data_IF_583785263212
#
_entry.id   IF_583785263212
#
_cell.length_a   1.000
_cell.length_b   1.000
_cell.length_c   1.000
_cell.angle_alpha   90.00
_cell.angle_beta   90.00
_cell.angle_gamma   90.00
#
_symmetry.space_group_name_H-M   'P 1'
#
loop_
_entity.id
_entity.type
_entity.pdbx_description
1 polymer ?
#
# COMPACT_ATOMS: atom_id res chain seq x y z
N UNK A 1 -5.69 -12.57 -7.38
CA UNK A 1 -5.26 -12.42 -8.68
C UNK A 1 -4.16 -11.61 -8.80
N UNK A 2 -2.89 -12.35 -9.42
CA UNK A 2 -1.62 -11.51 -9.51
C UNK A 2 -1.67 -10.90 -10.21
N UNK A 3 -1.52 -9.82 -10.35
CA UNK A 3 -1.23 -8.75 -11.47
C UNK A 3 0.10 -8.64 -11.88
N UNK A 4 0.63 -9.23 -12.79
CA UNK A 4 2.25 -9.41 -13.59
C UNK A 4 2.29 -8.37 -14.64
N UNK A 5 2.98 -7.25 -14.53
CA UNK A 5 3.65 -6.46 -16.04
C UNK A 5 5.03 -7.52 -16.09
N UNK A 6 5.40 -7.05 -17.45
CA UNK A 6 6.83 -8.36 -17.53
C UNK A 6 7.38 -6.34 -18.35
N UNK A 7 8.85 -6.56 -17.56
CA UNK A 7 9.81 -5.72 -17.77
C UNK A 7 11.32 -6.24 -18.21
N UNK A 8 11.96 -5.91 -19.05
CA UNK A 8 13.02 -6.30 -19.17
C UNK A 8 14.04 -6.47 -17.99
N UNK A 9 13.97 -6.40 -16.70
CA UNK A 9 14.19 -6.78 -15.45
C UNK A 9 13.17 -7.03 -14.58
N UNK A 10 13.07 -8.13 -14.00
CA UNK A 10 11.89 -8.65 -13.12
C UNK A 10 10.55 -8.12 -12.93
N UNK A 11 9.78 -9.45 -12.36
CA UNK A 11 8.27 -9.07 -12.50
C UNK A 11 8.20 -8.19 -11.31
N UNK A 12 7.06 -7.40 -11.10
CA UNK A 12 6.64 -6.38 -10.69
C UNK A 12 5.21 -6.93 -9.88
N UNK A 13 5.59 -7.78 -8.73
CA UNK A 13 4.11 -8.28 -8.08
C UNK A 13 3.65 -7.59 -7.25
N UNK A 14 2.44 -6.77 -7.48
CA UNK A 14 1.57 -6.18 -6.69
C UNK A 14 0.64 -7.26 -6.30
N UNK A 15 0.42 -7.27 -4.80
CA UNK A 15 -0.42 -7.81 -4.49
C UNK A 15 -1.73 -6.98 -3.81
N UNK A 16 -3.19 -7.80 -3.66
CA UNK A 16 -4.10 -7.23 -3.09
C UNK A 16 -4.34 -8.40 -2.28
N UNK A 17 -4.16 -7.64 -0.93
CA UNK A 17 -4.78 -8.05 0.78
C UNK A 17 -5.47 -7.43 0.36
N UNK A 18 -6.61 -8.41 0.72
CA UNK A 18 -7.93 -8.27 1.13
C UNK A 18 -8.51 -8.84 2.88
N UNK A 19 -7.28 -9.66 3.35
CA UNK A 19 -7.75 -10.51 4.92
C UNK A 19 -6.14 -10.61 5.37
N UNK A 20 -5.80 -10.70 6.37
CA UNK A 20 -4.98 -10.74 6.81
C UNK A 20 -3.37 -11.66 5.86
N UNK A 21 -2.53 -10.68 5.67
CA UNK A 21 -1.69 -11.31 4.80
C UNK A 21 -0.60 -12.61 5.38
N UNK A 22 -0.45 -13.34 4.51
CA UNK A 22 0.37 -14.37 4.92
C UNK A 22 1.65 -14.06 5.23
N UNK A 23 2.88 -14.70 5.94
CA UNK A 23 3.91 -14.25 6.07
C UNK A 23 5.13 -14.47 4.38
N UNK A 24 4.17 -15.08 3.71
CA UNK A 24 4.54 -15.22 2.35
C UNK A 24 4.29 -14.15 1.58
N UNK A 25 3.41 -13.77 1.27
CA UNK A 25 2.49 -12.69 0.78
C UNK A 25 3.01 -11.38 1.40
N UNK A 26 3.28 -11.37 2.40
CA UNK A 26 4.46 -10.18 3.26
C UNK A 26 5.85 -10.32 2.74
N UNK A 27 6.50 -11.36 2.91
CA UNK A 27 7.68 -10.78 2.16
C UNK A 27 7.72 -10.83 0.66
N UNK A 28 6.83 -11.32 -0.26
CA UNK A 28 6.64 -11.05 -1.63
C UNK A 28 6.41 -9.56 -1.57
N UNK A 29 5.63 -8.84 -1.44
CA UNK A 29 5.66 -7.39 -0.96
C UNK A 29 6.96 -6.44 -0.98
N UNK A 30 7.51 -7.16 0.33
CA UNK A 30 8.86 -6.12 1.26
C UNK A 30 10.12 -7.12 -0.13
N UNK A 31 9.82 -7.54 -0.79
CA UNK A 31 11.24 -8.20 -1.94
C UNK A 31 11.32 -6.99 -2.92
N UNK A 32 10.41 -6.15 -3.49
CA UNK A 32 10.83 -5.03 -4.17
C UNK A 32 11.88 -3.56 -3.60
N UNK A 33 11.48 -3.40 -2.73
CA UNK A 33 11.78 -2.53 -1.82
C UNK A 33 13.07 -2.86 -0.54
N UNK A 34 12.94 -3.98 0.09
CA UNK A 34 13.60 -4.63 1.05
C UNK A 34 13.25 -4.08 2.40
N UNK A 35 13.17 -2.39 2.84
CA UNK A 35 13.18 -1.53 3.80
C UNK A 35 11.75 -1.29 4.21
N UNK A 36 10.73 -1.17 3.18
CA UNK A 36 9.56 -1.04 2.93
C UNK A 36 8.70 -1.15 2.31
N UNK A 37 7.37 -1.35 2.48
CA UNK A 37 6.35 -1.74 1.28
C UNK A 37 5.61 -0.14 0.83
N UNK A 38 5.46 -0.34 -0.47
CA UNK A 38 4.52 1.07 -0.55
C UNK A 38 3.25 0.46 -0.97
N UNK A 39 2.40 1.02 -0.34
CA UNK A 39 0.96 0.62 -0.14
C UNK A 39 -0.01 1.56 -0.80
N UNK A 40 -0.89 1.04 -1.09
CA UNK A 40 -2.27 2.20 -1.39
C UNK A 40 -3.30 1.27 -0.90
N UNK A 41 -4.35 1.92 -0.23
CA UNK A 41 -4.98 1.32 0.69
C UNK A 41 -6.56 2.18 0.35
N UNK A 42 -7.69 1.31 -0.06
CA UNK A 42 -9.43 0.89 0.36
C UNK A 42 -9.35 1.60 1.35
N UNK A 43 -10.04 2.81 1.80
CA UNK A 43 -10.74 2.91 3.22
C UNK A 43 -11.99 2.14 3.40
N UNK A 44 -12.98 2.13 2.15
CA UNK A 44 -14.09 2.29 2.23
C UNK A 44 -14.53 0.46 2.25
N UNK A 45 -13.16 -0.09 1.60
CA UNK A 45 -13.69 -1.53 1.31
C UNK A 45 -12.96 -2.17 2.40
N UNK A 46 -11.66 -1.66 3.14
CA UNK A 46 -10.72 -2.51 3.95
C UNK A 46 -9.68 -3.20 3.69
N UNK A 47 -9.33 -2.73 1.97
CA UNK A 47 -8.46 -3.63 1.27
C UNK A 47 -6.94 -2.86 1.48
N UNK A 48 -5.76 -3.35 0.93
CA UNK A 48 -4.82 -3.00 0.18
C UNK A 48 -4.45 -3.59 -1.20
N UNK A 49 -3.25 -2.70 -1.44
CA UNK A 49 -2.51 -3.21 -2.08
C UNK A 49 -0.59 -2.76 -2.10
N UNK A 50 0.06 -3.89 -2.09
CA UNK A 50 1.55 -3.16 -1.92
C UNK A 50 2.38 -4.01 -2.48
N UNK A 51 3.81 -4.18 -2.61
CA UNK A 51 4.62 -4.94 -3.31
C UNK A 51 5.09 -3.80 -4.87
N UNK A 52 4.53 -2.80 -5.44
CA UNK A 52 5.00 -2.29 -6.12
C UNK A 52 6.11 -1.07 -5.79
N UNK A 53 6.83 -1.43 -6.65
CA UNK A 53 7.93 0.29 -7.05
C UNK A 53 7.41 1.41 -6.78
N UNK A 54 5.88 1.87 -7.13
CA UNK A 54 5.34 3.05 -6.81
C UNK A 54 3.66 2.88 -6.11
N UNK A 55 3.56 3.72 -5.47
CA UNK A 55 2.25 3.58 -5.20
C UNK A 55 1.30 3.72 -6.15
N UNK A 56 1.24 4.04 -7.56
CA UNK A 56 0.73 4.35 -8.88
C UNK A 56 0.53 2.88 -9.20
N UNK A 57 1.01 1.91 -9.69
CA UNK A 57 0.78 0.62 -9.50
C UNK A 57 -0.13 -0.16 -8.40
N UNK A 58 0.43 0.00 -7.36
CA UNK A 58 -0.82 -0.59 -6.02
C UNK A 58 -2.45 0.08 -6.21
N UNK A 59 -2.58 1.77 -7.02
CA UNK A 59 -3.59 2.04 -6.57
C UNK A 59 -4.33 1.81 -8.11
N UNK A 60 -3.60 1.11 -8.86
CA UNK A 60 -3.68 0.58 -10.19
C UNK A 60 -4.81 -0.52 -10.56
N UNK A 61 -4.05 -1.49 -9.34
CA UNK A 61 -4.42 -2.70 -9.00
C UNK A 61 -5.47 -2.68 -8.48
N UNK A 62 -5.77 -1.69 -7.40
CA UNK A 62 -7.25 -1.53 -6.94
C UNK A 62 -7.97 -1.13 -7.17
N UNK A 63 -8.02 -0.18 -8.55
CA UNK A 63 -9.13 0.41 -9.74
C UNK A 63 -9.71 -0.86 -9.87
N UNK A 64 -8.26 -1.58 -10.75
CA UNK A 64 -9.13 -2.74 -11.69
C UNK A 64 -9.21 -3.96 -10.57
N UNK A 65 -9.67 -3.99 -9.39
CA UNK A 65 -10.31 -4.58 -8.39
C UNK A 65 -11.95 -4.31 -8.22
N UNK A 66 -11.96 -2.90 -8.62
CA UNK A 66 -13.42 -2.40 -8.61
C UNK A 66 -13.76 -1.44 -7.19
N UNK A 67 -12.35 -1.21 -7.17
CA UNK A 67 -11.83 0.17 -5.83
C UNK A 67 -12.34 1.51 -6.37
N UNK A 68 -12.73 2.40 -5.78
CA UNK A 68 -13.15 3.73 -6.39
C UNK A 68 -11.85 4.89 -6.06
N UNK A 69 -11.25 5.71 -7.09
CA UNK A 69 -9.93 6.14 -6.56
C UNK A 69 -10.30 7.41 -5.81
N UNK A 70 -11.80 8.00 -5.26
CA UNK A 70 -11.71 8.74 -4.09
C UNK A 70 -11.12 7.80 -3.09
N UNK A 71 -11.61 6.64 -2.82
CA UNK A 71 -11.52 5.99 -1.56
C UNK A 71 -10.06 5.31 -1.08
N UNK A 72 -9.20 5.87 -2.16
CA UNK A 72 -7.59 4.85 -2.04
C UNK A 72 -6.96 6.23 -2.14
N UNK A 73 -6.04 5.68 -0.80
CA UNK A 73 -4.69 6.73 -0.55
C UNK A 73 -3.23 6.00 -0.41
N UNK A 74 -2.66 6.41 -0.65
CA UNK A 74 -0.86 6.09 -0.73
C UNK A 74 -0.10 6.47 0.81
N UNK A 75 0.65 5.15 1.18
CA UNK A 75 1.65 5.28 1.93
C UNK A 75 2.35 4.29 2.35
N UNK A 76 3.56 4.69 2.82
CA UNK A 76 4.84 3.47 3.10
C UNK A 76 4.46 2.89 4.41
N UNK A 77 4.82 1.45 3.80
CA UNK A 77 4.31 0.65 5.44
C UNK A 77 5.85 0.14 5.79
N UNK A 78 6.36 0.49 6.98
CA UNK A 78 8.11 0.32 7.45
C UNK A 78 7.73 -1.38 8.50
N UNK A 79 8.00 -2.04 7.88
CA UNK A 79 7.89 -3.35 8.93
C UNK A 79 8.90 -3.11 10.58
N UNK A 80 10.09 -2.65 10.03
CA UNK A 80 10.94 -3.00 11.40
C UNK A 80 10.66 -2.15 12.24
N UNK A 81 9.65 -1.11 12.82
CA UNK A 81 9.21 -0.43 13.83
C UNK A 81 7.56 -0.29 13.80
N UNK A 82 6.86 -0.97 12.26
CA UNK A 82 5.50 -0.93 12.57
C UNK A 82 4.97 0.74 12.10
N UNK A 83 5.67 1.68 11.58
CA UNK A 83 5.61 3.17 11.13
C UNK A 83 4.73 3.36 9.65
N UNK A 84 3.99 4.29 9.84
CA UNK A 84 3.84 4.72 8.44
C UNK A 84 3.69 6.38 8.01
N UNK A 85 4.52 6.11 6.61
CA UNK A 85 4.73 7.40 5.93
C UNK A 85 3.52 7.77 5.28
N UNK A 86 2.67 8.89 5.43
CA UNK A 86 1.59 9.11 5.07
C UNK A 86 1.74 9.99 3.53
N UNK A 87 3.62 9.59 2.66
CA UNK A 87 4.01 10.62 1.68
C UNK A 87 3.38 10.20 0.57
N UNK A 88 2.73 10.74 -0.61
CA UNK A 88 2.40 9.66 -1.82
C UNK A 88 2.02 10.84 -2.83
N UNK A 89 2.96 10.45 -4.32
CA UNK A 89 2.12 11.44 -5.19
C UNK A 89 0.62 11.50 -5.34
N UNK A 90 -0.03 9.95 -5.18
CA UNK A 90 -1.48 9.80 -5.45
C UNK A 90 -2.48 10.09 -4.76
N UNK A 91 -1.98 10.42 -3.29
CA UNK A 91 -2.50 11.83 -2.78
C UNK A 91 -2.90 13.40 -2.88
N UNK A 92 -2.35 13.64 -3.73
CA UNK A 92 -2.54 14.96 -4.29
C UNK A 92 -3.75 14.91 -5.23
N UNK A 93 -4.94 15.30 -4.28
CA UNK A 93 -6.42 15.64 -4.54
C UNK A 93 -7.13 16.88 -4.31
N UNK A 94 -6.46 18.10 -4.96
CA UNK A 94 -7.36 19.51 -4.68
C UNK A 94 -8.59 18.90 -4.10
N UNK A 95 -9.58 18.38 -5.04
CA UNK A 95 -10.74 18.35 -5.26
C UNK A 95 -11.52 17.58 -3.70
N UNK A 96 -10.47 16.66 -2.86
CA UNK A 96 -10.64 16.78 -1.74
C UNK A 96 -10.05 17.06 -0.74
N UNK A 97 -9.69 18.24 -0.80
CA UNK A 97 -9.00 19.30 0.08
C UNK A 97 -7.67 18.51 0.31
N UNK A 98 -7.06 18.08 -0.25
CA UNK A 98 -5.50 17.48 0.20
C UNK A 98 -4.91 18.14 -0.84
N UNK A 99 -4.43 18.98 -0.73
CA UNK A 99 -3.41 19.63 -1.63
C UNK A 99 -1.74 18.98 -1.73
N UNK A 100 -1.46 18.31 -0.63
CA UNK A 100 0.11 18.00 -0.26
C UNK A 100 -0.41 16.36 -1.01
N UNK A 101 1.17 15.55 -1.17
CA UNK A 101 1.54 13.89 -0.83
C UNK A 101 1.02 13.08 0.49
N UNK A 102 1.37 14.53 1.36
CA UNK A 102 0.83 14.02 3.05
C UNK A 102 -0.43 14.10 2.98
N UNK A 103 -0.96 12.57 3.59
CA UNK A 103 -2.65 12.81 3.74
C UNK A 103 -2.68 13.71 4.98
N UNK A 104 -3.47 14.73 4.42
CA UNK A 104 -3.61 15.95 5.47
C UNK A 104 -4.56 15.58 6.97
N UNK A 105 -5.86 15.06 6.48
CA UNK A 105 -6.97 14.43 7.29
C UNK A 105 -6.31 13.25 7.85
N UNK A 106 -6.62 13.63 9.67
CA UNK A 106 -6.05 12.52 10.56
C UNK A 106 -7.15 11.42 10.66
N UNK A 107 -8.51 11.90 10.42
CA UNK A 107 -9.53 10.67 10.02
C UNK A 107 -9.20 9.37 9.23
N UNK A 108 -8.42 10.34 7.96
CA UNK A 108 -8.42 9.39 6.53
C UNK A 108 -6.70 8.31 7.41
N UNK A 109 -5.81 9.21 7.73
CA UNK A 109 -4.72 8.64 8.41
C UNK A 109 -5.32 7.57 9.59
N UNK A 110 -6.11 7.85 9.81
CA UNK A 110 -6.27 6.66 11.35
C UNK A 110 -7.15 5.64 10.77
N UNK A 111 -8.13 5.47 10.06
CA UNK A 111 -8.00 4.92 8.84
C UNK A 111 -7.00 3.89 7.72
N UNK A 112 -6.49 4.30 7.40
CA UNK A 112 -5.11 3.63 6.68
C UNK A 112 -4.09 3.17 7.68
N UNK A 113 -3.89 3.38 8.73
CA UNK A 113 -3.38 3.20 9.80
C UNK A 113 -3.97 2.10 10.00
N UNK A 114 -5.08 1.88 10.62
CA UNK A 114 -6.01 0.75 11.11
C UNK A 114 -6.19 -0.46 10.11
N UNK A 115 -6.34 -0.40 8.99
CA UNK A 115 -6.66 -1.27 7.55
C UNK A 115 -4.99 -1.88 7.44
N UNK A 116 -3.62 -1.13 7.40
CA UNK A 116 -2.62 -1.72 6.88
C UNK A 116 -2.14 -3.00 8.47
N UNK A 117 -1.91 -1.93 9.73
CA UNK A 117 -1.54 -2.61 10.75
C UNK A 117 -2.57 -4.12 10.82
N UNK A 118 -3.80 -3.86 10.54
CA UNK A 118 -4.79 -5.88 10.60
C UNK A 118 -4.32 -6.43 9.56
N UNK A 119 -3.68 -6.07 8.38
CA UNK A 119 -3.57 -7.09 7.28
C UNK A 119 -2.19 -7.10 6.95
N UNK A 120 -1.25 -6.02 7.13
CA UNK A 120 0.53 -6.44 7.24
C UNK A 120 1.34 -6.05 8.14
N UNK A 121 0.94 -5.73 9.47
CA UNK A 121 1.20 -5.49 11.02
C UNK A 121 1.96 -6.77 11.09
N UNK A 122 3.05 -6.94 12.03
CA UNK A 122 2.93 -8.09 12.82
C UNK A 122 4.39 -8.74 12.77
N UNK A 123 4.76 -8.82 11.15
CA UNK A 123 5.92 -8.94 10.40
C UNK A 123 7.23 -8.17 10.86
N UNK A 124 7.80 -8.86 11.43
CA UNK A 124 9.28 -8.12 11.25
C UNK A 124 10.43 -9.07 10.54
N UNK A 125 10.92 -8.34 9.47
CA UNK A 125 12.31 -9.45 8.77
C UNK A 125 13.20 -9.61 9.55
N UNK A 126 13.39 -10.80 9.46
CA UNK A 126 14.75 -11.75 10.03
C UNK A 126 15.95 -10.09 9.43
N UNK A 127 16.79 -9.52 10.69
CA UNK A 127 17.59 -8.86 10.17
C UNK A 127 18.99 -9.73 9.80
N UNK A 128 19.39 -10.29 8.08
CA UNK A 128 20.40 -10.61 8.14
C UNK A 128 21.61 -10.27 8.11
#
# INVERSE_FOLDING_TARGET
MLWVIHYSRGVILVLIIKQRATLEEFQQMLQTLELYIKIAVDIERGILAGGGEKHAYCEAALLEDGSRQRDIWGADWTPFNQSIAYESIINIRPSQNNRSMVIQDTVIRERVKKIAQELIGGYEPEIR
#
